data_IF_371993600880
#
_entry.id   IF_371993600880
#
_cell.length_a   1.000
_cell.length_b   1.000
_cell.length_c   1.000
_cell.angle_alpha   90.00
_cell.angle_beta   90.00
_cell.angle_gamma   90.00
#
_symmetry.space_group_name_H-M   'P 1'
#
loop_
_entity.id
_entity.type
_entity.pdbx_description
1 polymer ?
#
# COMPACT_ATOMS: atom_id res chain seq x y z
N UNK A 1 -3.10 -17.87 11.40
CA UNK A 1 -3.12 -17.26 11.13
C UNK A 1 -2.68 -16.98 10.15
N UNK A 2 -2.05 -17.29 9.75
CA UNK A 2 -1.48 -16.84 8.43
C UNK A 2 -2.56 -16.36 7.12
N UNK A 3 -3.18 -17.87 7.39
CA UNK A 3 -3.69 -18.13 6.15
C UNK A 3 -4.72 -16.56 5.49
N UNK A 4 -4.75 -15.94 6.53
CA UNK A 4 -5.80 -15.05 6.54
C UNK A 4 -5.04 -14.05 5.38
N UNK A 5 -4.15 -14.03 4.94
CA UNK A 5 -3.60 -13.86 4.07
C UNK A 5 -3.56 -13.80 2.72
N UNK A 6 -4.14 -15.15 2.30
CA UNK A 6 -4.48 -15.36 1.04
C UNK A 6 -5.37 -14.97 0.23
N UNK A 7 -6.17 -13.84 0.67
CA UNK A 7 -7.37 -13.16 -0.27
C UNK A 7 -6.98 -12.10 -0.87
N UNK A 8 -7.31 -12.22 -1.88
CA UNK A 8 -6.91 -10.79 -2.67
C UNK A 8 -7.72 -9.07 -2.11
N UNK A 9 -7.60 -8.45 -1.62
CA UNK A 9 -8.37 -7.00 -1.45
C UNK A 9 -9.25 -7.07 -2.43
N UNK A 10 -10.88 -7.08 -1.88
CA UNK A 10 -11.76 -5.87 -2.59
C UNK A 10 -12.10 -5.07 -2.09
N UNK A 11 -13.21 -4.40 -3.05
CA UNK A 11 -13.67 -2.96 -2.81
C UNK A 11 -14.40 -3.24 -1.50
N UNK A 12 -15.52 -4.24 -1.37
CA UNK A 12 -16.12 -4.55 -0.16
C UNK A 12 -15.06 -4.10 1.24
N UNK A 13 -14.04 -5.41 1.15
CA UNK A 13 -13.26 -5.50 1.88
C UNK A 13 -12.59 -4.21 3.02
N UNK A 14 -11.94 -3.63 1.62
CA UNK A 14 -11.61 -1.85 2.08
C UNK A 14 -12.55 -1.34 2.36
N UNK A 15 -13.47 -1.39 1.53
CA UNK A 15 -14.83 -0.64 2.81
C UNK A 15 -15.35 -0.66 4.04
N UNK A 16 -15.51 -2.02 4.04
CA UNK A 16 -15.77 -2.59 5.70
C UNK A 16 -14.55 -2.76 6.66
N UNK A 17 -13.33 -2.22 6.55
CA UNK A 17 -12.24 -2.36 7.56
C UNK A 17 -12.60 -1.28 8.03
N UNK A 18 -12.31 -1.70 9.34
CA UNK A 18 -12.85 -0.49 10.60
C UNK A 18 -11.39 -0.31 11.74
N UNK A 19 -11.08 0.86 12.05
CA UNK A 19 -10.09 1.09 13.33
C UNK A 19 -10.03 -0.05 14.18
N UNK A 20 -9.11 -0.44 14.84
CA UNK A 20 -9.13 -1.42 16.21
C UNK A 20 -8.53 -0.60 17.02
N UNK A 21 -7.88 -1.21 18.40
CA UNK A 21 -7.03 -0.45 19.25
C UNK A 21 -6.04 0.32 18.64
N UNK A 22 -5.01 -0.95 17.77
CA UNK A 22 -4.10 -0.35 17.02
C UNK A 22 -4.12 -0.39 15.40
N UNK A 23 -3.09 -0.03 14.92
CA UNK A 23 -3.56 0.16 13.65
C UNK A 23 -2.97 -0.99 12.84
N UNK A 24 -3.10 -1.51 12.02
CA UNK A 24 -3.21 -2.86 11.50
C UNK A 24 -2.99 -2.94 9.70
N UNK A 25 -2.26 -3.84 8.94
CA UNK A 25 -2.20 -3.62 7.72
C UNK A 25 -3.15 -4.91 7.18
N UNK A 26 -3.89 -4.42 5.71
CA UNK A 26 -4.59 -5.89 4.99
C UNK A 26 -3.35 -5.88 4.06
N UNK A 27 -2.89 -7.29 3.67
CA UNK A 27 -1.64 -7.33 2.44
C UNK A 27 -3.03 -7.76 1.30
N UNK A 28 -2.71 -7.61 0.14
CA UNK A 28 -3.62 -8.12 -1.12
C UNK A 28 -2.38 -9.36 -1.82
N UNK A 29 -3.31 -10.62 -1.56
CA UNK A 29 -2.81 -11.81 -2.09
C UNK A 29 -2.44 -11.90 -3.31
N UNK A 30 -3.21 -11.28 -4.17
CA UNK A 30 -3.03 -11.04 -5.81
C UNK A 30 -2.08 -10.32 -6.12
N UNK A 31 -1.47 -9.01 -5.41
CA UNK A 31 -0.39 -7.99 -5.89
C UNK A 31 0.93 -7.92 -4.40
N UNK A 32 1.64 -8.65 -4.70
CA UNK A 32 2.17 -9.07 -3.56
C UNK A 32 3.32 -8.03 -3.24
N UNK A 33 2.92 -7.33 -1.40
CA UNK A 33 3.93 -6.04 -1.49
C UNK A 33 3.12 -5.24 -1.50
N UNK A 34 1.94 -4.99 -1.60
CA UNK A 34 0.74 -4.28 -1.72
C UNK A 34 -0.57 -4.31 -0.68
N UNK A 35 -0.83 -3.40 -0.32
CA UNK A 35 -1.65 -3.44 0.82
C UNK A 35 -2.45 -1.96 1.26
N UNK A 36 -3.52 -2.15 2.29
CA UNK A 36 -4.16 -0.97 2.99
C UNK A 36 -3.82 -0.88 4.67
N UNK A 37 -3.22 0.12 4.74
CA UNK A 37 -2.82 0.17 6.23
C UNK A 37 -4.07 1.35 6.61
N UNK A 38 -4.84 0.45 8.46
CA UNK A 38 -6.27 1.28 8.56
C UNK A 38 -5.17 1.67 10.61
N UNK A 39 -5.49 2.93 10.34
CA UNK A 39 -4.74 3.76 11.52
C UNK A 39 -5.69 3.51 12.66
N UNK A 40 -5.74 3.95 14.05
CA UNK A 40 -6.48 3.85 14.88
C UNK A 40 -7.50 4.56 14.73
N UNK A 41 -7.59 5.62 13.87
CA UNK A 41 -8.22 6.74 13.87
C UNK A 41 -9.61 6.56 12.50
N UNK A 42 -9.16 5.25 11.96
CA UNK A 42 -10.03 5.01 10.82
C UNK A 42 -8.98 5.46 9.49
N UNK A 43 -8.30 6.33 9.60
CA UNK A 43 -7.82 6.47 8.08
C UNK A 43 -7.01 5.47 7.66
N UNK A 44 -7.34 4.86 6.48
CA UNK A 44 -6.95 4.28 5.70
C UNK A 44 -5.79 4.65 4.65
N UNK A 45 -4.67 4.08 4.17
CA UNK A 45 -3.71 4.25 3.36
C UNK A 45 -2.94 3.26 2.97
N UNK A 46 -3.38 3.45 1.34
CA UNK A 46 -2.40 2.34 0.38
C UNK A 46 -0.85 2.62 0.78
N UNK A 47 -0.35 1.48 0.41
CA UNK A 47 1.00 1.34 0.57
C UNK A 47 1.35 0.12 -0.51
N UNK A 48 3.32 0.15 -0.76
CA UNK A 48 3.76 -0.94 -1.53
C UNK A 48 4.81 -1.37 -0.48
N UNK A 49 5.25 -2.12 -0.66
CA UNK A 49 6.47 -2.45 0.49
C UNK A 49 7.66 -3.67 -0.08
N UNK A 50 8.60 -3.71 -0.27
CA UNK A 50 9.56 -4.59 -0.87
C UNK A 50 10.92 -4.07 -0.25
N UNK A 51 11.48 -5.23 -0.78
CA UNK A 51 13.11 -5.54 -0.26
C UNK A 51 13.99 -4.31 -1.10
N UNK A 52 14.06 -3.96 -0.69
CA UNK A 52 15.69 -3.11 -2.05
C UNK A 52 16.77 -2.60 -1.56
N UNK A 53 18.16 -3.88 -2.13
CA UNK A 53 19.05 -3.44 -1.94
C UNK A 53 19.28 -3.90 -0.36
N UNK A 54 18.71 -5.34 0.06
CA UNK A 54 18.77 -5.84 1.10
C UNK A 54 17.71 -4.97 2.11
N UNK A 55 16.99 -3.61 2.03
CA UNK A 55 16.59 -3.14 2.84
C UNK A 55 14.97 -3.21 2.71
N UNK A 56 14.32 -3.45 3.89
CA UNK A 56 12.73 -2.54 3.52
C UNK A 56 12.38 -1.56 3.26
N UNK A 57 11.66 -1.32 2.17
CA UNK A 57 11.22 -0.20 1.90
C UNK A 57 9.34 -0.15 1.65
N UNK A 58 9.38 1.39 2.34
CA UNK A 58 7.93 1.08 2.48
C UNK A 58 6.99 2.64 1.55
N UNK A 59 6.55 2.58 0.72
CA UNK A 59 6.17 4.03 0.32
C UNK A 59 4.29 4.34 0.42
N UNK A 60 3.94 5.16 0.66
CA UNK A 60 3.00 5.12 1.03
C UNK A 60 2.26 5.66 -0.68
N UNK A 61 0.93 5.45 -0.99
CA UNK A 61 0.57 5.84 -2.69
C UNK A 61 -0.67 6.47 -2.44
N UNK A 62 -1.61 6.56 -1.35
CA UNK A 62 -2.36 7.70 -1.09
C UNK A 62 -3.31 7.19 -0.14
N UNK A 63 -4.54 7.57 -0.14
CA UNK A 63 -5.61 7.51 0.73
C UNK A 63 -7.13 6.85 0.28
N UNK A 64 -7.71 6.00 0.52
CA UNK A 64 -8.64 5.64 0.28
C UNK A 64 -10.12 6.88 1.01
N UNK A 65 -10.94 6.88 0.69
CA UNK A 65 -11.41 6.40 -0.93
C UNK A 65 -11.34 7.38 -2.08
N UNK A 66 -10.21 8.51 -2.09
CA UNK A 66 -9.61 9.44 -2.76
C UNK A 66 -8.77 8.33 -3.74
N UNK A 67 -8.01 7.41 -3.60
CA UNK A 67 -7.31 5.94 -4.30
C UNK A 67 -9.21 5.05 -4.34
N UNK A 68 -9.05 4.80 -5.23
CA UNK A 68 -10.06 3.54 -4.95
C UNK A 68 -9.31 2.45 -4.97
N UNK A 69 -9.44 1.00 -5.33
CA UNK A 69 -8.73 0.05 -4.86
C UNK A 69 -7.92 -0.23 -6.01
N UNK A 70 -8.85 0.15 -7.44
CA UNK A 70 -8.12 -0.52 -8.55
C UNK A 70 -7.34 0.87 -9.09
N UNK A 71 -7.42 2.39 -8.68
CA UNK A 71 -6.61 3.27 -8.78
C UNK A 71 -4.87 2.71 -7.80
N UNK A 72 -5.39 2.40 -6.94
CA UNK A 72 -3.99 2.44 -5.94
C UNK A 72 -3.32 0.73 -6.28
N UNK A 73 -4.03 -0.20 -7.28
CA UNK A 73 -3.70 -1.44 -7.43
C UNK A 73 -2.84 -0.95 -8.63
N UNK A 74 -3.10 -0.32 -9.26
CA UNK A 74 -2.45 0.39 -10.57
C UNK A 74 -1.14 1.22 -10.38
N UNK A 75 -0.79 1.82 -9.19
CA UNK A 75 0.14 2.76 -9.19
C UNK A 75 1.02 1.53 -7.95
N UNK A 76 0.21 1.14 -7.56
CA UNK A 76 1.32 -0.22 -6.54
C UNK A 76 1.78 -1.17 -7.62
N UNK A 77 1.40 -1.38 -8.50
CA UNK A 77 2.34 -2.51 -9.49
C UNK A 77 3.16 -1.35 -10.36
N UNK A 78 3.18 -0.21 -10.74
CA UNK A 78 4.02 0.55 -11.15
C UNK A 78 5.22 0.70 -9.99
N UNK A 79 4.91 1.55 -8.89
CA UNK A 79 6.07 1.36 -8.10
C UNK A 79 6.70 -0.08 -7.75
N UNK A 80 6.14 -1.28 -7.29
CA UNK A 80 7.06 -2.61 -7.40
C UNK A 80 7.85 -2.72 -8.38
N UNK A 81 6.95 -2.19 -9.68
CA UNK A 81 8.19 -2.40 -10.62
C UNK A 81 9.76 -1.60 -10.48
N UNK A 82 9.65 -0.41 -10.06
CA UNK A 82 10.71 0.42 -9.83
C UNK A 82 11.80 -0.08 -8.73
N UNK A 83 10.62 -0.69 -8.14
CA UNK A 83 11.67 -1.07 -6.75
C UNK A 83 12.37 -2.08 -7.38
N UNK A 84 11.65 -3.15 -8.22
CA UNK A 84 12.56 -4.39 -7.91
C UNK A 84 13.57 -4.22 -9.03
N UNK A 85 13.76 -2.59 -10.09
CA UNK A 85 14.64 -2.74 -10.63
C UNK A 85 15.62 -1.88 -9.96
N UNK A 86 15.42 -1.65 -8.27
CA UNK A 86 16.19 -1.06 -7.67
C UNK A 86 16.08 0.41 -7.59
N UNK A 87 15.38 0.71 -8.35
CA UNK A 87 14.93 2.32 -7.78
C UNK A 87 14.30 2.42 -7.05
N UNK A 88 14.15 3.60 -6.23
CA UNK A 88 13.09 4.16 -5.48
C UNK A 88 12.12 5.13 -6.07
N UNK A 89 10.91 4.74 -5.87
CA UNK A 89 9.99 5.49 -6.50
C UNK A 89 10.35 7.05 -6.15
N UNK A 90 10.80 6.97 -5.20
CA UNK A 90 10.77 8.51 -4.38
C UNK A 90 11.77 9.29 -5.11
N UNK A 91 13.02 8.48 -5.84
CA UNK A 91 14.04 9.59 -5.96
C UNK A 91 13.58 9.65 -7.67
N UNK A 92 12.57 9.33 -8.10
CA UNK A 92 12.04 9.18 -9.53
C UNK A 92 11.42 10.61 -9.30
N UNK A 93 10.38 9.93 -8.13
CA UNK A 93 9.25 11.37 -8.00
C UNK A 93 9.01 11.98 -7.27
N UNK A 94 9.78 12.61 -6.75
CA UNK A 94 10.07 12.96 -5.37
C UNK A 94 8.82 14.23 -5.53
N UNK A 95 8.79 14.67 -6.56
CA UNK A 95 7.68 15.78 -6.37
C UNK A 95 6.43 15.71 -6.09
N UNK A 96 6.22 14.47 -7.17
CA UNK A 96 4.98 14.08 -6.65
C UNK A 96 4.75 13.01 -5.48
N UNK A 97 5.86 12.68 -5.05
CA UNK A 97 5.46 11.45 -3.80
C UNK A 97 5.51 12.67 -2.04
N UNK A 98 6.34 13.83 -2.33
CA UNK A 98 6.12 14.73 -1.50
C UNK A 98 4.66 15.04 -1.05
N UNK A 99 3.98 14.80 -1.92
CA UNK A 99 2.58 16.02 -2.02
C UNK A 99 1.95 14.35 -0.86
N UNK A 100 2.54 13.42 -1.58
CA UNK A 100 1.86 12.25 -0.82
C UNK A 100 2.16 12.04 0.85
N UNK A 101 3.51 12.20 0.92
CA UNK A 101 3.92 11.89 2.41
C UNK A 101 3.89 13.38 3.22
N UNK A 102 3.29 14.22 2.24
CA UNK A 102 3.22 14.70 3.73
C UNK A 102 1.83 15.13 4.26
#
# INVERSE_FOLDING_TARGET
MPKLVSKALTDLAVRKARPAEKRYDLYDAALRGFGLRVSTSGAKTWFVMRRVNGRMVRYSLGRYPEYSLTEARAAAAAALKQMTEGDHPRADKAALFEAVFE
#
